data_IF_627931083632
#
_entry.id   IF_627931083632
#
_cell.length_a   1.000
_cell.length_b   1.000
_cell.length_c   1.000
_cell.angle_alpha   90.00
_cell.angle_beta   90.00
_cell.angle_gamma   90.00
#
_symmetry.space_group_name_H-M   'P 1'
#
loop_
_entity.id
_entity.type
_entity.pdbx_description
1 polymer ?
#
# COMPACT_ATOMS: atom_id res chain seq x y z
N UNK A 1 34.47 -12.00 18.58
CA UNK A 1 34.20 -10.52 19.22
C UNK A 1 33.70 -9.98 17.27
N UNK A 2 35.22 -9.07 17.41
CA UNK A 2 34.85 -8.26 16.03
C UNK A 2 34.66 -8.61 14.47
N UNK A 3 34.77 -9.55 14.54
CA UNK A 3 34.03 -10.33 12.72
C UNK A 3 32.68 -10.11 13.06
N UNK A 4 32.06 -10.05 14.32
CA UNK A 4 30.61 -10.65 14.32
C UNK A 4 29.72 -8.87 14.43
N UNK A 5 30.79 -7.99 15.03
CA UNK A 5 30.52 -6.56 15.23
C UNK A 5 30.19 -5.85 13.55
N UNK A 6 31.90 -6.06 12.78
CA UNK A 6 32.01 -5.71 11.79
C UNK A 6 30.36 -6.17 10.40
N UNK A 7 30.33 -7.62 10.69
CA UNK A 7 29.60 -8.21 9.97
C UNK A 7 28.07 -7.68 10.21
N UNK A 8 28.26 -7.30 11.67
CA UNK A 8 26.53 -6.35 11.97
C UNK A 8 26.35 -4.82 11.07
N UNK A 9 27.57 -4.31 11.50
CA UNK A 9 27.82 -3.26 10.80
C UNK A 9 27.64 -2.98 9.31
N UNK A 10 28.38 -3.39 8.56
CA UNK A 10 28.09 -3.54 6.89
C UNK A 10 27.28 -4.08 6.60
N UNK A 11 26.60 -4.87 7.54
CA UNK A 11 24.82 -5.59 6.72
C UNK A 11 23.87 -4.41 7.28
N UNK A 12 24.03 -3.64 8.36
CA UNK A 12 23.41 -2.43 8.74
C UNK A 12 23.48 -1.22 7.83
N UNK A 13 24.93 -0.94 7.34
CA UNK A 13 24.94 0.03 6.70
C UNK A 13 24.50 0.22 5.08
N UNK A 14 24.14 -1.18 4.58
CA UNK A 14 23.26 -1.23 3.85
C UNK A 14 21.82 -1.15 3.58
N UNK A 15 21.63 -1.59 4.42
CA UNK A 15 19.57 -1.15 5.19
C UNK A 15 19.53 0.48 5.22
N UNK A 16 20.84 1.09 5.78
CA UNK A 16 20.79 2.59 5.78
C UNK A 16 20.70 3.35 4.55
N UNK A 17 21.74 3.14 3.81
CA UNK A 17 21.53 3.37 2.42
C UNK A 17 20.41 3.22 1.30
N UNK A 18 20.12 1.99 1.82
CA UNK A 18 18.91 1.21 0.45
C UNK A 18 17.73 1.94 1.18
N UNK A 19 17.75 2.07 2.39
CA UNK A 19 16.43 2.48 2.73
C UNK A 19 16.46 4.78 3.40
N UNK A 20 17.14 5.44 3.02
CA UNK A 20 17.47 6.75 3.00
C UNK A 20 15.98 7.28 2.68
N UNK A 21 15.35 7.47 3.68
CA UNK A 21 14.19 8.09 3.79
C UNK A 21 14.33 10.09 3.60
N UNK A 22 13.89 10.42 2.59
CA UNK A 22 13.74 11.88 1.65
C UNK A 22 12.54 12.63 2.80
N UNK A 23 12.49 12.29 4.18
CA UNK A 23 11.82 13.01 4.76
C UNK A 23 11.92 13.07 6.37
N UNK A 24 12.26 14.13 6.63
CA UNK A 24 11.89 14.83 8.54
C UNK A 24 12.02 13.54 8.96
N UNK A 25 12.90 14.42 10.12
CA UNK A 25 12.53 13.96 11.67
C UNK A 25 13.44 12.83 11.87
N UNK A 26 14.69 13.83 13.20
CA UNK A 26 15.76 12.24 13.41
C UNK A 26 14.88 11.06 14.32
N UNK A 27 14.55 9.85 14.25
CA UNK A 27 14.27 8.39 14.66
C UNK A 27 15.53 8.13 14.89
N UNK A 28 15.73 8.07 16.29
CA UNK A 28 17.11 6.74 16.67
C UNK A 28 15.95 5.26 16.00
N UNK A 29 17.07 4.91 14.74
CA UNK A 29 17.12 3.84 14.05
C UNK A 29 17.06 2.78 14.80
N UNK A 30 16.01 2.37 15.54
CA UNK A 30 15.79 0.61 15.64
C UNK A 30 16.41 -0.15 14.53
N UNK A 31 17.23 -0.57 14.80
CA UNK A 31 17.69 -1.68 13.80
C UNK A 31 16.64 -2.67 13.81
N UNK A 32 15.57 -2.82 12.93
CA UNK A 32 14.75 -4.20 12.41
C UNK A 32 15.25 -5.34 12.65
N UNK A 33 15.38 -6.42 13.65
CA UNK A 33 16.41 -7.27 13.26
C UNK A 33 15.85 -8.09 11.94
N UNK A 34 16.94 -8.49 11.00
CA UNK A 34 17.29 -8.33 9.75
C UNK A 34 16.66 -9.66 9.80
N UNK A 35 15.84 -11.32 10.18
CA UNK A 35 15.23 -12.42 10.88
C UNK A 35 13.74 -11.95 10.09
N UNK A 36 13.51 -10.43 10.64
CA UNK A 36 11.56 -10.33 11.21
C UNK A 36 11.54 -9.65 9.90
N UNK A 37 12.75 -9.11 8.98
CA UNK A 37 12.45 -8.62 7.85
C UNK A 37 12.26 -10.00 6.74
N UNK A 38 13.13 -10.69 6.53
CA UNK A 38 13.35 -11.67 5.58
C UNK A 38 12.39 -12.62 6.24
N UNK A 39 11.55 -12.69 6.79
CA UNK A 39 10.50 -13.87 6.90
C UNK A 39 9.04 -12.59 6.95
N UNK A 40 8.96 -11.30 6.93
CA UNK A 40 7.89 -11.14 5.98
C UNK A 40 7.91 -10.51 4.70
N UNK A 41 9.23 -10.17 4.33
CA UNK A 41 9.60 -10.15 2.85
C UNK A 41 9.08 -11.29 2.23
N UNK A 42 9.25 -12.74 2.78
CA UNK A 42 8.98 -13.75 2.14
C UNK A 42 8.01 -14.22 2.25
N UNK A 43 6.97 -13.71 3.67
CA UNK A 43 5.38 -13.92 2.86
C UNK A 43 4.63 -12.77 2.74
N UNK A 44 5.35 -11.84 1.88
CA UNK A 44 4.46 -11.00 1.39
C UNK A 44 4.34 -11.40 -0.05
N UNK A 45 2.59 -11.18 -0.36
CA UNK A 45 2.63 -10.61 -1.78
C UNK A 45 2.32 -9.89 -2.20
N UNK A 46 2.97 -10.03 -3.54
CA UNK A 46 3.11 -8.36 -4.65
C UNK A 46 1.44 -7.65 -4.89
N UNK A 47 1.02 -7.05 -4.61
CA UNK A 47 -0.03 -6.08 -4.82
C UNK A 47 -0.57 -6.52 -6.51
N UNK A 48 -1.98 -6.32 -6.76
CA UNK A 48 -2.35 -5.78 -7.99
C UNK A 48 -2.01 -5.12 -8.37
N UNK A 49 -1.24 -5.59 -9.95
CA UNK A 49 -1.28 -4.39 -10.57
C UNK A 49 -2.09 -3.81 -11.49
N UNK A 50 -2.92 -2.76 -11.34
CA UNK A 50 -3.85 -2.20 -12.45
C UNK A 50 -3.62 -1.24 -13.68
N UNK A 51 -3.81 -1.65 -14.58
CA UNK A 51 -3.78 -0.49 -15.54
C UNK A 51 -5.01 1.05 -15.93
N UNK A 52 -4.81 1.56 -16.29
CA UNK A 52 -5.24 3.14 -16.91
C UNK A 52 -6.42 2.20 -17.65
N UNK A 53 -7.91 2.54 -17.21
CA UNK A 53 -8.70 2.03 -17.77
C UNK A 53 -9.67 0.83 -17.20
N UNK A 54 -8.79 0.32 -16.10
CA UNK A 54 -9.48 -0.95 -15.24
C UNK A 54 -10.64 -0.35 -14.42
N UNK A 55 -11.53 -0.93 -14.42
CA UNK A 55 -12.54 -0.93 -13.06
C UNK A 55 -12.56 -1.57 -11.84
N UNK A 56 -12.30 -0.32 -11.02
CA UNK A 56 -12.49 -1.48 -9.50
C UNK A 56 -13.30 -0.49 -8.84
N UNK A 57 -13.40 -1.57 -7.63
CA UNK A 57 -14.03 -0.68 -6.10
C UNK A 57 -13.01 -0.68 -5.56
N UNK A 58 -13.42 0.83 -4.50
CA UNK A 58 -12.19 0.81 -3.40
C UNK A 58 -13.00 0.83 -1.98
N UNK A 59 -12.40 0.78 -1.27
CA UNK A 59 -12.43 0.37 0.30
C UNK A 59 -13.31 1.92 0.69
N UNK A 60 -14.08 1.65 1.73
CA UNK A 60 -14.85 2.70 2.40
C UNK A 60 -13.26 2.93 3.50
N UNK A 61 -12.79 4.08 3.38
CA UNK A 61 -12.35 5.44 4.55
C UNK A 61 -12.89 5.79 5.70
N UNK A 62 -14.11 6.21 5.29
CA UNK A 62 -15.03 6.74 6.58
C UNK A 62 -15.24 5.82 7.99
N UNK A 63 -14.75 6.11 9.41
CA UNK A 63 -14.82 5.65 10.06
C UNK A 63 -15.98 5.65 11.31
N UNK A 64 -17.11 5.60 11.51
CA UNK A 64 -17.99 6.07 12.48
C UNK A 64 -19.21 5.13 12.84
N UNK A 65 -20.42 5.49 13.41
CA UNK A 65 -21.49 4.69 14.38
C UNK A 65 -22.07 4.12 12.66
N UNK A 66 -22.73 3.29 12.63
CA UNK A 66 -23.87 2.62 11.49
C UNK A 66 -23.08 2.20 10.72
N UNK A 67 -21.83 2.01 10.71
CA UNK A 67 -20.88 0.88 9.31
C UNK A 67 -20.98 0.01 8.95
N UNK A 68 -21.01 -0.50 10.33
CA UNK A 68 -21.22 -2.57 9.89
C UNK A 68 -22.29 -3.28 9.10
N UNK A 69 -23.34 -2.44 9.02
CA UNK A 69 -24.48 -3.25 8.07
C UNK A 69 -24.19 -2.30 6.14
N UNK A 70 -23.29 -2.08 6.54
CA UNK A 70 -23.22 -1.01 4.94
C UNK A 70 -22.18 -1.62 3.82
N UNK A 71 -22.07 -2.09 3.13
CA UNK A 71 -20.94 -2.41 2.16
C UNK A 71 -19.46 -1.90 2.40
N UNK A 72 -18.76 -2.93 2.11
CA UNK A 72 -17.24 -2.28 2.51
C UNK A 72 -16.75 -1.63 1.61
N UNK A 73 -17.05 -1.87 0.28
CA UNK A 73 -16.31 -1.41 -0.89
C UNK A 73 -17.08 -0.09 -1.70
N UNK A 74 -17.22 0.96 -2.24
CA UNK A 74 -18.00 1.38 -2.94
C UNK A 74 -17.96 0.97 -4.57
N UNK A 75 -18.85 1.52 -5.58
CA UNK A 75 -19.43 0.77 -6.66
C UNK A 75 -18.00 0.98 -7.12
N UNK A 76 -18.56 0.61 -8.87
CA UNK A 76 -17.08 0.87 -9.67
C UNK A 76 -16.66 2.49 -9.79
N UNK A 77 -15.37 2.43 -9.48
CA UNK A 77 -14.50 3.13 -10.34
C UNK A 77 -12.94 2.89 -11.21
N UNK A 78 -13.15 3.86 -12.02
CA UNK A 78 -12.37 3.74 -13.23
C UNK A 78 -10.45 4.00 -13.33
N UNK A 79 -9.88 3.53 -13.39
CA UNK A 79 -8.31 4.00 -13.16
C UNK A 79 -7.82 5.06 -14.05
N UNK A 80 -7.50 6.16 -13.67
CA UNK A 80 -7.47 7.27 -14.59
C UNK A 80 -5.80 7.02 -14.46
N UNK A 81 -5.11 7.09 -13.42
CA UNK A 81 -3.43 7.58 -13.88
C UNK A 81 -3.11 6.46 -12.64
N UNK A 82 -1.83 5.76 -13.10
CA UNK A 82 -0.94 4.87 -12.17
C UNK A 82 -0.08 6.01 -11.49
N UNK A 83 0.47 5.92 -10.64
CA UNK A 83 1.18 6.88 -9.57
C UNK A 83 2.41 5.78 -9.40
N UNK A 84 3.27 5.89 -8.29
CA UNK A 84 4.27 5.29 -8.04
C UNK A 84 3.97 4.37 -6.81
N UNK A 85 4.54 3.20 -6.61
CA UNK A 85 4.04 2.51 -5.18
C UNK A 85 2.78 2.00 -5.15
N UNK A 86 1.72 1.47 -6.16
CA UNK A 86 1.21 0.92 -6.31
C UNK A 86 -0.11 2.11 -5.62
N UNK A 87 0.17 2.71 -6.37
CA UNK A 87 -0.67 3.75 -5.95
C UNK A 87 -1.69 4.33 -7.33
N UNK A 88 -2.90 5.11 -7.44
CA UNK A 88 -4.25 4.80 -8.55
C UNK A 88 -4.77 6.52 -8.32
N UNK A 89 -4.83 7.28 -9.87
CA UNK A 89 -6.12 8.02 -9.34
C UNK A 89 -6.88 7.34 -9.90
N UNK A 90 -8.27 7.60 -9.44
CA UNK A 90 -9.31 6.85 -9.87
C UNK A 90 -10.19 7.71 -9.87
N UNK A 91 -11.65 7.64 -10.89
CA UNK A 91 -12.45 8.63 -11.06
C UNK A 91 -13.88 7.42 -10.96
N UNK A 92 -15.02 8.01 -10.47
CA UNK A 92 -16.31 7.59 -10.31
C UNK A 92 -16.77 7.19 -11.35
N UNK A 93 -17.85 6.16 -11.24
CA UNK A 93 -18.45 5.94 -12.35
C UNK A 93 -19.81 5.42 -12.04
N UNK A 94 -20.70 6.61 -12.76
CA UNK A 94 -22.21 6.43 -12.48
C UNK A 94 -22.50 6.97 -11.33
N UNK A 95 -24.19 6.86 -10.79
CA UNK A 95 -24.19 7.48 -9.71
C UNK A 95 -24.28 6.38 -8.50
N UNK A 96 -23.37 6.03 -7.60
CA UNK A 96 -23.62 5.69 -6.16
C UNK A 96 -22.87 5.83 -5.09
N UNK A 97 -22.82 5.84 -4.39
CA UNK A 97 -21.99 6.63 -2.67
C UNK A 97 -20.65 6.52 -2.77
N UNK A 98 -20.46 7.60 -2.25
CA UNK A 98 -18.75 8.00 -2.35
C UNK A 98 -17.97 8.76 -2.98
N UNK A 99 -16.89 9.42 -2.89
CA UNK A 99 -15.91 10.56 -3.66
C UNK A 99 -16.05 10.51 -5.12
N UNK A 100 -16.05 11.50 -5.79
CA UNK A 100 -15.61 11.74 -6.87
C UNK A 100 -14.56 12.05 -7.98
N UNK A 101 -13.27 11.88 -7.43
CA UNK A 101 -11.99 11.79 -7.59
C UNK A 101 -11.36 11.12 -6.40
N UNK A 102 -10.50 10.11 -6.26
CA UNK A 102 -9.69 9.94 -5.39
C UNK A 102 -8.49 9.43 -5.55
N UNK A 103 -7.05 9.24 -4.89
CA UNK A 103 -6.05 8.94 -5.07
C UNK A 103 -5.96 7.55 -3.74
N UNK A 104 -5.98 6.38 -4.15
CA UNK A 104 -6.08 4.77 -3.77
C UNK A 104 -4.96 4.23 -3.60
N UNK A 105 -4.50 3.50 -3.20
CA UNK A 105 -3.63 2.26 -3.30
C UNK A 105 -4.12 0.76 -3.67
N UNK A 106 -3.48 -0.18 -4.23
CA UNK A 106 -3.95 -1.32 -4.39
C UNK A 106 -4.48 -2.09 -3.60
N UNK A 107 -3.90 -1.84 -2.17
CA UNK A 107 -4.10 -2.77 -0.76
C UNK A 107 -5.69 -2.66 -0.84
N UNK A 108 -6.13 -1.03 -1.08
CA UNK A 108 -7.65 -0.80 -0.99
C UNK A 108 -8.48 -0.89 -2.29
N UNK A 109 -8.20 -1.50 -3.14
CA UNK A 109 -8.96 -1.79 -4.48
C UNK A 109 -9.22 -3.26 -4.82
N UNK A 110 -10.51 -3.87 -5.39
CA UNK A 110 -10.67 -4.65 -5.55
C UNK A 110 -11.39 -4.45 -7.27
N UNK A 111 -10.74 -5.77 -8.34
CA UNK A 111 -11.40 -5.74 -9.57
C UNK A 111 -12.93 -5.60 -9.38
N UNK A 112 -13.19 -4.84 -10.14
CA UNK A 112 -14.72 -5.21 -10.33
C UNK A 112 -15.50 -6.10 -11.31
N UNK A 113 -14.63 -6.98 -12.00
CA UNK A 113 -15.54 -7.95 -13.32
C UNK A 113 -15.09 -8.85 -12.57
N UNK A 114 -15.41 -9.64 -11.22
CA UNK A 114 -15.23 -10.60 -10.55
C UNK A 114 -17.03 -10.80 -9.87
N UNK A 115 -17.60 -10.30 -10.56
CA UNK A 115 -18.78 -10.58 -10.39
C UNK A 115 -20.51 -11.08 -11.51
N UNK A 116 -19.46 -12.34 -11.08
CA UNK A 116 -20.61 -13.06 -12.40
C UNK A 116 -21.16 -14.58 -11.17
#
# INVERSE_FOLDING_TARGET
MRKRVENIISNCIECILVNKKRGGGERFLNPLPKEKRRNYNKKRKNAHHYKVGDFVAIQRTQFGTGIKLRPKFFGPYEVIKVKLKDRYDIKKVGQHEGPNITSTSADHMEMWGRIT
#
